data_IF_594490664356
#
_entry.id   IF_594490664356
#
_cell.length_a   1.000
_cell.length_b   1.000
_cell.length_c   1.000
_cell.angle_alpha   90.00
_cell.angle_beta   90.00
_cell.angle_gamma   90.00
#
_symmetry.space_group_name_H-M   'P 1'
#
loop_
_entity.id
_entity.type
_entity.pdbx_description
1 polymer ?
#
# COMPACT_ATOMS: atom_id res chain seq x y z
N UNK A 1 29.62 15.46 -4.55
CA UNK A 1 30.04 16.23 -3.12
C UNK A 1 28.84 16.71 -2.32
N UNK A 2 27.76 15.54 -1.96
CA UNK A 2 26.57 16.45 -1.63
C UNK A 2 25.87 16.06 0.09
N UNK A 3 25.69 17.46 0.91
CA UNK A 3 25.84 17.45 2.65
C UNK A 3 24.95 16.26 2.90
N UNK A 4 25.30 16.05 4.28
CA UNK A 4 23.98 15.60 4.87
C UNK A 4 22.96 16.36 5.21
N UNK A 5 21.54 15.36 4.37
CA UNK A 5 20.43 16.29 4.77
C UNK A 5 20.31 16.80 6.48
N UNK A 6 20.08 17.90 7.01
CA UNK A 6 20.22 18.40 8.35
C UNK A 6 18.76 18.22 8.74
N UNK A 7 18.85 17.81 10.07
CA UNK A 7 17.51 17.68 10.70
C UNK A 7 16.59 18.41 10.37
N UNK A 8 16.64 19.82 10.26
CA UNK A 8 15.96 20.45 9.96
C UNK A 8 14.87 20.31 9.02
N UNK A 9 15.68 19.43 7.46
CA UNK A 9 14.58 19.54 6.41
C UNK A 9 13.71 17.96 7.06
N UNK A 10 13.88 17.35 7.68
CA UNK A 10 13.11 15.98 8.41
C UNK A 10 11.94 16.65 9.05
N UNK A 11 12.41 17.56 10.00
CA UNK A 11 11.74 18.18 11.01
C UNK A 11 10.66 19.05 10.04
N UNK A 12 11.35 19.98 8.68
CA UNK A 12 10.65 20.46 8.13
C UNK A 12 9.15 19.63 7.15
N UNK A 13 9.40 18.02 7.08
CA UNK A 13 8.63 17.44 6.49
C UNK A 13 7.21 16.71 7.46
N UNK A 14 8.36 16.76 8.88
CA UNK A 14 7.24 16.66 9.99
C UNK A 14 6.59 17.38 10.07
N UNK A 15 6.44 19.03 9.98
CA UNK A 15 6.34 20.50 10.35
C UNK A 15 5.31 20.48 9.27
N UNK A 16 5.30 19.89 8.02
CA UNK A 16 4.07 20.08 6.75
C UNK A 16 2.86 19.21 6.97
N UNK A 17 2.69 18.53 8.50
CA UNK A 17 1.61 17.81 8.81
C UNK A 17 0.69 18.80 9.78
N UNK A 18 -0.94 18.53 9.15
CA UNK A 18 -2.29 19.55 9.43
C UNK A 18 -1.61 20.23 10.94
N UNK A 19 -1.15 18.64 11.48
CA UNK A 19 -1.19 18.77 13.25
C UNK A 19 0.23 19.50 13.78
N UNK A 20 0.27 21.09 13.15
CA UNK A 20 1.48 21.87 13.22
C UNK A 20 2.36 21.79 14.66
N UNK A 21 1.66 21.17 15.89
CA UNK A 21 2.28 20.80 17.18
C UNK A 21 1.79 19.65 17.95
N UNK A 22 2.31 19.81 18.83
CA UNK A 22 2.23 18.28 19.69
C UNK A 22 1.00 18.89 20.60
N UNK A 23 -0.07 18.15 20.74
CA UNK A 23 -1.41 19.13 20.93
C UNK A 23 -1.49 19.85 22.58
N UNK A 24 -0.70 20.28 22.91
CA UNK A 24 -0.66 21.12 24.01
C UNK A 24 -1.63 22.14 24.37
N UNK A 25 -1.81 23.10 23.02
CA UNK A 25 -3.31 23.78 23.04
C UNK A 25 -4.18 23.49 23.03
N UNK A 26 -4.50 22.44 22.71
CA UNK A 26 -6.00 21.85 22.93
C UNK A 26 -6.06 21.14 24.59
N UNK A 27 -4.88 20.58 24.96
CA UNK A 27 -4.84 19.97 25.97
C UNK A 27 -4.56 21.30 27.35
N UNK A 28 -4.52 22.58 27.39
CA UNK A 28 -4.70 23.58 27.74
C UNK A 28 -5.55 23.08 29.13
N UNK A 29 -5.13 22.09 29.52
CA UNK A 29 -6.40 21.43 30.79
C UNK A 29 -5.68 22.20 32.16
N UNK A 30 -4.61 22.99 32.04
CA UNK A 30 -4.25 23.13 33.20
C UNK A 30 -4.94 25.19 33.74
N UNK A 31 -5.22 25.36 32.56
CA UNK A 31 -6.11 26.51 32.58
C UNK A 31 -8.10 25.94 32.92
N UNK A 32 -8.35 25.19 32.39
CA UNK A 32 -9.58 24.87 32.87
C UNK A 32 -9.28 23.55 34.09
N UNK A 33 -8.55 23.38 34.83
CA UNK A 33 -8.54 22.68 35.98
C UNK A 33 -8.57 23.42 37.17
N UNK A 34 -9.14 24.99 37.02
CA UNK A 34 -9.73 25.95 37.99
C UNK A 34 -11.22 25.35 37.99
N UNK A 35 -11.81 24.46 36.87
CA UNK A 35 -13.29 24.64 37.17
C UNK A 35 -13.73 23.08 37.55
N UNK A 36 -12.98 22.63 37.97
CA UNK A 36 -13.23 21.02 37.86
C UNK A 36 -13.70 21.27 39.84
N UNK A 37 -13.86 21.81 39.92
CA UNK A 37 -15.08 22.08 41.52
C UNK A 37 -16.36 22.07 41.35
N UNK A 38 -16.86 21.98 40.11
CA UNK A 38 -18.12 21.19 39.91
C UNK A 38 -18.68 19.83 39.48
N UNK A 39 -17.40 18.64 39.68
CA UNK A 39 -17.91 17.32 39.53
C UNK A 39 -17.61 16.89 40.53
N UNK A 40 -18.92 16.29 40.88
CA UNK A 40 -19.17 15.25 42.33
C UNK A 40 -18.61 13.76 42.22
N UNK A 41 -18.35 13.56 41.57
CA UNK A 41 -18.17 12.05 41.30
C UNK A 41 -16.75 11.73 41.09
N UNK A 42 -16.20 10.89 42.46
CA UNK A 42 -14.54 10.57 42.34
C UNK A 42 -13.98 9.90 41.46
N UNK A 43 -15.02 8.85 40.46
CA UNK A 43 -14.40 8.60 39.58
C UNK A 43 -14.32 9.05 38.42
N UNK A 44 -14.59 9.88 37.99
CA UNK A 44 -15.04 10.87 36.59
C UNK A 44 -13.09 12.48 37.46
N UNK A 45 -13.41 12.65 38.38
CA UNK A 45 -11.93 13.78 39.25
C UNK A 45 -10.36 12.53 38.95
N UNK A 46 -10.96 11.38 39.28
CA UNK A 46 -9.49 10.25 38.94
C UNK A 46 -9.06 10.39 37.59
N UNK A 47 -9.96 10.14 36.51
CA UNK A 47 -9.96 10.19 35.03
C UNK A 47 -9.30 11.34 34.34
N UNK A 48 -10.00 12.43 35.01
CA UNK A 48 -8.91 13.68 34.65
C UNK A 48 -7.85 14.17 35.22
N UNK A 49 -7.81 13.46 36.16
CA UNK A 49 -6.36 13.66 36.80
C UNK A 49 -5.07 12.94 35.45
N UNK A 50 -5.78 11.69 35.99
CA UNK A 50 -5.37 10.79 34.74
C UNK A 50 -4.80 11.19 33.24
N UNK A 51 -5.83 11.91 33.01
CA UNK A 51 -5.74 12.35 31.34
C UNK A 51 -4.49 13.71 31.91
N UNK A 52 -4.67 14.67 32.41
CA UNK A 52 -3.87 15.36 32.48
C UNK A 52 -2.58 14.96 32.78
N UNK A 53 -2.22 13.81 33.44
CA UNK A 53 -1.25 13.43 33.66
C UNK A 53 -0.27 13.12 32.23
N UNK A 54 -1.27 11.93 31.46
CA UNK A 54 -0.99 11.63 30.14
C UNK A 54 -0.40 13.23 28.95
N UNK A 55 -1.58 13.29 29.27
CA UNK A 55 -1.77 15.03 28.42
C UNK A 55 0.24 15.77 28.57
N UNK A 56 0.74 15.49 29.57
CA UNK A 56 2.21 16.44 29.78
C UNK A 56 3.14 15.31 28.73
N UNK A 57 3.13 14.27 28.17
CA UNK A 57 3.80 13.31 27.46
C UNK A 57 4.01 14.16 26.07
N UNK A 58 5.17 14.02 25.43
CA UNK A 58 5.61 14.59 24.23
C UNK A 58 5.83 13.57 23.11
N UNK A 59 4.73 13.76 22.06
CA UNK A 59 5.01 13.11 20.94
C UNK A 59 5.51 13.46 19.67
N UNK A 60 6.64 14.34 19.82
CA UNK A 60 7.54 14.94 18.92
C UNK A 60 9.27 13.70 19.56
N UNK A 61 8.59 13.92 21.09
CA UNK A 61 10.03 13.10 21.89
C UNK A 61 10.15 11.32 21.69
N UNK A 62 11.62 11.57 21.51
CA UNK A 62 11.85 10.05 20.26
C UNK A 62 11.70 8.85 21.49
N UNK A 63 12.28 8.86 22.69
CA UNK A 63 12.25 8.27 23.46
C UNK A 63 10.37 7.61 24.22
N UNK A 64 10.11 8.38 24.30
CA UNK A 64 8.10 8.66 24.67
C UNK A 64 7.84 8.38 23.49
N UNK A 65 7.78 7.86 22.26
CA UNK A 65 7.63 7.74 21.01
C UNK A 65 7.72 5.96 20.97
N UNK A 66 9.34 5.51 21.38
CA UNK A 66 9.76 4.39 21.40
C UNK A 66 9.45 3.32 22.36
N UNK A 67 8.35 4.00 23.63
CA UNK A 67 8.00 3.13 24.38
C UNK A 67 6.80 2.46 23.72
N UNK A 68 6.00 3.12 23.29
CA UNK A 68 4.68 3.45 22.76
C UNK A 68 4.69 2.76 21.65
N UNK A 69 5.90 2.70 20.33
CA UNK A 69 5.83 2.20 19.40
C UNK A 69 5.49 0.62 18.92
N UNK A 70 4.87 -0.26 18.77
CA UNK A 70 4.42 -1.32 18.85
C UNK A 70 4.23 -1.55 17.18
N UNK A 71 3.49 -0.63 16.36
CA UNK A 71 3.47 -0.45 15.07
C UNK A 71 4.96 -1.00 14.41
N UNK A 72 6.16 0.05 14.66
CA UNK A 72 7.56 -0.83 14.25
C UNK A 72 7.76 -2.11 14.55
N UNK A 73 7.25 -2.75 15.94
CA UNK A 73 7.78 -3.18 16.71
C UNK A 73 7.19 -4.54 15.87
N UNK A 74 6.33 -4.76 15.63
CA UNK A 74 5.77 -5.72 14.43
C UNK A 74 6.09 -5.73 13.23
N UNK A 75 6.46 -4.64 12.88
CA UNK A 75 6.94 -4.09 11.05
C UNK A 75 8.55 -4.29 10.76
N UNK A 76 8.86 -4.74 12.31
CA UNK A 76 10.67 -4.58 12.08
C UNK A 76 11.19 -5.65 11.20
N UNK A 77 10.44 -6.97 11.07
CA UNK A 77 10.90 -7.94 10.39
C UNK A 77 10.59 -7.66 8.90
N UNK A 78 10.05 -7.11 8.56
CA UNK A 78 9.65 -6.29 7.26
C UNK A 78 10.41 -5.19 6.75
N UNK A 79 10.95 -4.36 7.12
CA UNK A 79 11.69 -3.52 7.40
C UNK A 79 13.38 -4.40 7.21
N UNK A 80 13.54 -5.50 8.19
CA UNK A 80 15.00 -6.54 7.61
C UNK A 80 14.82 -6.80 6.59
N UNK A 81 13.53 -7.28 6.08
CA UNK A 81 13.66 -7.95 4.70
C UNK A 81 13.75 -7.24 3.83
N UNK A 82 13.32 -6.48 3.54
CA UNK A 82 13.21 -4.78 2.67
C UNK A 82 14.80 -4.80 2.58
N UNK A 83 15.37 -4.48 3.36
CA UNK A 83 16.67 -4.14 3.09
C UNK A 83 17.39 -5.46 2.81
N UNK A 84 17.35 -6.39 3.19
CA UNK A 84 18.57 -7.89 2.59
C UNK A 84 17.73 -7.88 1.07
N UNK A 85 16.21 -7.77 0.14
CA UNK A 85 16.00 -7.71 -0.65
C UNK A 85 16.54 -5.88 -1.47
N UNK A 86 17.63 -5.19 -0.77
CA UNK A 86 18.01 -4.30 -1.43
C UNK A 86 17.23 -3.20 -2.05
N UNK A 87 15.68 -3.31 -1.45
CA UNK A 87 14.40 -2.52 -2.45
C UNK A 87 14.61 -1.50 -1.06
N UNK A 88 14.49 -1.39 -0.05
CA UNK A 88 14.78 -0.27 0.49
C UNK A 88 15.33 -0.07 1.89
N UNK A 89 16.47 0.43 1.77
CA UNK A 89 17.52 0.92 2.89
C UNK A 89 17.19 2.04 3.85
N UNK A 90 16.08 1.67 4.47
CA UNK A 90 15.64 2.61 5.52
C UNK A 90 16.38 2.16 7.38
N UNK A 91 16.95 2.97 7.68
CA UNK A 91 17.23 2.48 9.10
C UNK A 91 16.30 2.92 10.48
N UNK A 92 16.91 2.71 11.84
CA UNK A 92 16.56 3.78 12.90
C UNK A 92 17.51 3.89 13.52
N UNK A 93 17.50 5.68 13.47
CA UNK A 93 18.84 6.51 13.77
C UNK A 93 18.78 6.75 15.63
N UNK A 94 17.73 6.77 15.55
CA UNK A 94 17.24 7.01 17.12
C UNK A 94 16.41 6.38 17.77
N UNK A 95 15.56 6.52 19.44
CA UNK A 95 14.42 6.02 19.45
C UNK A 95 13.25 6.73 18.61
N UNK A 96 12.19 6.11 18.40
CA UNK A 96 11.03 6.73 17.95
C UNK A 96 11.53 7.18 16.63
N UNK A 97 12.55 7.11 15.64
CA UNK A 97 12.60 8.15 14.70
C UNK A 97 13.08 6.57 13.59
N UNK A 98 12.77 6.72 12.44
CA UNK A 98 12.86 6.28 10.94
C UNK A 98 13.80 7.46 9.95
N UNK A 99 15.07 6.80 9.63
CA UNK A 99 15.60 7.82 8.89
C UNK A 99 16.03 6.84 7.69
N UNK A 100 16.48 8.08 6.53
CA UNK A 100 17.40 7.38 5.05
C UNK A 100 18.32 8.24 5.06
N UNK A 101 19.50 7.82 4.84
CA UNK A 101 20.72 8.09 4.45
C UNK A 101 21.91 7.71 3.11
N UNK A 102 21.76 8.26 2.26
CA UNK A 102 22.74 7.48 1.04
C UNK A 102 24.26 7.05 1.63
N UNK A 103 24.70 7.23 2.49
CA UNK A 103 25.99 7.48 3.10
C UNK A 103 25.82 6.31 4.02
N UNK A 104 24.57 5.68 4.39
CA UNK A 104 24.66 4.47 5.35
C UNK A 104 24.85 2.94 4.92
N UNK A 105 25.34 2.08 5.92
CA UNK A 105 25.71 0.59 6.22
C UNK A 105 24.93 0.19 4.63
N UNK A 106 23.17 0.17 5.16
CA UNK A 106 22.23 -0.23 4.24
C UNK A 106 22.29 0.17 3.16
N UNK A 107 22.38 1.53 2.84
CA UNK A 107 22.64 1.91 1.64
C UNK A 107 23.80 1.36 0.44
N UNK A 108 24.73 1.39 1.43
CA UNK A 108 25.73 0.78 0.36
C UNK A 108 25.63 -0.68 0.49
N UNK A 109 24.93 -1.64 0.85
CA UNK A 109 24.62 -2.76 0.97
C UNK A 109 23.62 -2.48 -0.43
N UNK A 110 22.79 -1.56 -0.60
CA UNK A 110 21.61 -1.85 -1.55
C UNK A 110 22.19 -1.58 -2.73
N UNK A 111 23.22 -0.73 -2.96
CA UNK A 111 23.77 -0.62 -3.98
C UNK A 111 24.92 -1.51 -4.63
N UNK A 112 25.61 -2.09 -3.73
CA UNK A 112 26.40 -2.72 -4.09
C UNK A 112 25.69 -4.46 -4.54
N UNK A 113 24.16 -5.17 -4.30
CA UNK A 113 23.94 -6.04 -4.02
C UNK A 113 23.10 -5.70 -5.71
N UNK A 114 22.31 -3.98 -6.01
CA UNK A 114 21.69 -3.52 -7.12
C UNK A 114 22.74 -3.58 -8.80
N UNK A 115 23.86 -3.33 -8.37
CA UNK A 115 24.96 -3.55 -9.13
C UNK A 115 25.12 -4.88 -9.25
N UNK A 116 25.57 -6.21 -8.89
CA UNK A 116 25.33 -7.18 -8.72
C UNK A 116 23.99 -8.21 -9.66
N UNK A 117 23.05 -7.89 -8.85
CA UNK A 117 21.86 -8.14 -9.57
C UNK A 117 21.19 -7.40 -11.00
N UNK A 118 22.27 -6.28 -11.39
CA UNK A 118 22.00 -5.40 -12.37
C UNK A 118 22.88 -6.12 -13.40
N UNK A 119 24.01 -6.43 -13.44
CA UNK A 119 24.72 -7.62 -14.09
C UNK A 119 23.68 -8.88 -14.73
N UNK A 120 23.11 -9.48 -13.29
CA UNK A 120 22.63 -11.16 -14.03
C UNK A 120 21.29 -11.02 -14.91
N UNK A 121 20.84 -9.32 -14.67
CA UNK A 121 19.75 -8.77 -15.27
C UNK A 121 19.90 -8.82 -16.65
N UNK A 122 20.78 -7.61 -16.99
CA UNK A 122 21.45 -7.79 -17.94
C UNK A 122 21.73 -8.75 -18.90
N UNK A 123 22.48 -9.80 -18.54
CA UNK A 123 23.21 -10.81 -18.85
C UNK A 123 21.69 -11.93 -19.60
N UNK A 124 20.97 -11.73 -18.54
CA UNK A 124 19.51 -12.94 -18.60
C UNK A 124 18.53 -12.08 -19.90
N UNK A 125 18.54 -10.82 -19.91
CA UNK A 125 17.97 -9.76 -21.01
C UNK A 125 18.53 -9.75 -22.37
N UNK A 126 19.75 -9.68 -22.50
CA UNK A 126 20.40 -10.08 -23.56
C UNK A 126 20.13 -11.29 -24.17
N UNK A 127 20.21 -12.23 -23.54
CA UNK A 127 20.02 -13.71 -23.85
C UNK A 127 18.09 -13.56 -24.71
N UNK A 128 17.41 -13.34 -23.74
CA UNK A 128 16.51 -13.19 -23.78
C UNK A 128 15.65 -12.46 -25.20
N UNK A 129 16.72 -10.97 -25.31
CA UNK A 129 16.58 -9.96 -26.83
C UNK A 129 17.22 -10.97 -28.20
N UNK A 130 18.13 -11.50 -27.52
CA UNK A 130 19.43 -12.14 -28.87
C UNK A 130 17.84 -14.12 -29.37
N UNK A 131 16.99 -14.46 -28.30
CA UNK A 131 15.77 -15.46 -28.51
C UNK A 131 15.02 -14.75 -29.14
N UNK A 132 14.35 -13.49 -29.12
CA UNK A 132 13.34 -12.84 -29.75
C UNK A 132 13.49 -12.45 -30.64
N UNK A 133 14.65 -12.19 -31.59
CA UNK A 133 15.37 -11.45 -32.86
C UNK A 133 15.26 -12.57 -33.51
N UNK A 134 15.08 -13.96 -33.18
CA UNK A 134 15.15 -15.22 -33.72
C UNK A 134 13.87 -15.79 -34.48
N UNK A 135 13.10 -15.15 -33.91
CA UNK A 135 11.31 -15.90 -33.73
C UNK A 135 10.32 -15.29 -34.86
N UNK A 136 10.20 -15.88 -35.70
CA UNK A 136 9.06 -15.49 -36.83
C UNK A 136 8.03 -15.52 -36.60
N UNK A 137 7.57 -16.44 -35.79
CA UNK A 137 6.20 -16.48 -35.48
C UNK A 137 5.41 -15.60 -33.93
N UNK A 138 4.72 -14.32 -34.40
CA UNK A 138 3.77 -14.20 -34.17
C UNK A 138 3.46 -13.74 -32.43
N UNK A 139 2.66 -14.98 -32.18
CA UNK A 139 2.70 -15.47 -30.66
C UNK A 139 4.29 -15.58 -30.13
N UNK A 140 4.74 -16.35 -30.52
CA UNK A 140 6.13 -16.56 -29.75
C UNK A 140 6.85 -15.34 -29.60
N UNK A 141 6.54 -13.93 -30.25
CA UNK A 141 7.00 -13.08 -30.27
C UNK A 141 6.67 -12.19 -28.97
N UNK A 142 5.22 -12.26 -29.21
CA UNK A 142 4.12 -11.50 -27.45
C UNK A 142 4.99 -12.63 -26.44
N UNK A 143 5.43 -13.42 -26.32
CA UNK A 143 5.66 -14.12 -25.05
C UNK A 143 7.43 -14.01 -24.62
N UNK A 144 8.18 -13.58 -25.51
CA UNK A 144 9.41 -13.18 -25.61
C UNK A 144 9.47 -11.64 -24.94
N UNK A 145 8.40 -11.13 -25.30
CA UNK A 145 8.19 -9.23 -25.07
C UNK A 145 7.75 -9.66 -23.68
N UNK A 146 7.19 -10.62 -23.03
CA UNK A 146 6.19 -10.48 -21.18
C UNK A 146 7.81 -10.72 -20.49
N UNK A 147 8.62 -11.98 -20.85
CA UNK A 147 9.74 -12.07 -20.02
C UNK A 147 10.30 -10.81 -20.49
N UNK A 148 10.89 -10.33 -21.72
CA UNK A 148 11.48 -8.70 -21.33
C UNK A 148 10.98 -7.28 -20.32
N UNK A 149 9.36 -7.52 -20.48
CA UNK A 149 8.75 -6.66 -19.43
C UNK A 149 9.17 -6.93 -18.02
N UNK A 150 8.94 -8.61 -17.86
CA UNK A 150 9.52 -8.77 -15.79
C UNK A 150 10.62 -8.45 -16.05
N UNK A 151 11.77 -8.09 -16.66
CA UNK A 151 12.79 -7.43 -16.10
C UNK A 151 13.12 -6.42 -15.99
N UNK A 152 12.00 -5.45 -16.38
CA UNK A 152 11.61 -3.64 -16.18
C UNK A 152 11.90 -3.82 -14.47
N UNK A 153 10.61 -3.92 -14.02
CA UNK A 153 10.86 -3.57 -12.36
C UNK A 153 12.03 -3.23 -11.60
N UNK A 154 13.46 -4.22 -12.10
CA UNK A 154 14.51 -4.15 -11.72
C UNK A 154 14.94 -2.78 -11.75
N UNK A 155 15.20 -2.16 -12.78
CA UNK A 155 15.19 -0.98 -13.02
C UNK A 155 14.91 0.08 -12.40
N UNK A 156 13.53 0.00 -12.16
CA UNK A 156 12.79 0.99 -11.64
C UNK A 156 13.35 1.23 -9.49
N UNK A 157 13.86 0.15 -9.24
CA UNK A 157 14.23 0.09 -7.74
C UNK A 157 15.08 1.41 -6.67
N UNK A 158 15.56 2.47 -7.62
CA UNK A 158 16.51 2.76 -7.90
C UNK A 158 15.35 4.48 -7.91
N UNK A 159 14.62 4.46 -8.30
CA UNK A 159 13.60 5.07 -8.58
C UNK A 159 12.42 5.34 -7.99
N UNK A 160 12.05 4.10 -7.56
CA UNK A 160 10.20 3.93 -6.81
C UNK A 160 10.67 3.26 -5.61
N UNK A 161 12.04 2.69 -4.91
CA UNK A 161 12.12 2.45 -3.92
C UNK A 161 12.98 3.18 -2.89
N UNK A 162 14.39 3.70 -3.72
CA UNK A 162 15.62 4.18 -2.80
C UNK A 162 14.93 5.68 -3.26
N UNK A 163 14.69 6.38 -4.14
CA UNK A 163 13.79 7.66 -4.36
C UNK A 163 12.54 8.38 -3.44
N UNK A 164 12.38 7.23 -2.86
CA UNK A 164 11.36 7.51 -2.36
C UNK A 164 11.50 7.04 -0.52
N UNK A 165 12.13 6.86 -0.11
CA UNK A 165 13.07 6.08 0.70
C UNK A 165 12.93 7.07 2.31
N UNK A 166 12.79 8.09 1.46
CA UNK A 166 12.91 9.40 2.64
C UNK A 166 11.02 9.68 3.55
N UNK A 167 10.40 9.63 2.48
CA UNK A 167 9.20 10.10 2.27
C UNK A 167 8.44 8.90 3.47
N UNK A 168 9.31 7.75 2.80
CA UNK A 168 8.43 6.69 3.49
C UNK A 168 9.08 6.42 5.02
N UNK A 169 10.50 7.06 5.59
CA UNK A 169 10.71 7.19 6.75
C UNK A 169 10.16 7.93 7.87
N UNK A 170 9.85 9.16 6.95
CA UNK A 170 8.59 10.02 7.93
C UNK A 170 7.61 9.54 8.16
N UNK A 171 6.45 8.73 7.01
CA UNK A 171 5.23 8.39 7.21
C UNK A 171 5.53 7.46 8.25
N UNK A 172 6.80 6.22 8.46
CA UNK A 172 7.00 5.34 9.66
C UNK A 172 7.36 5.93 11.04
N UNK A 173 7.88 7.20 10.96
CA UNK A 173 7.86 8.05 12.08
C UNK A 173 6.59 8.67 12.68
N UNK A 174 6.12 9.06 11.57
CA UNK A 174 4.42 9.82 12.34
C UNK A 174 3.52 8.62 13.20
N UNK A 175 3.70 7.19 12.69
CA UNK A 175 3.07 5.82 13.75
C UNK A 175 3.45 6.28 15.12
N UNK A 176 4.71 6.24 15.37
CA UNK A 176 5.20 6.48 16.89
C UNK A 176 4.13 7.85 17.66
N UNK A 177 4.20 8.74 16.38
CA UNK A 177 3.59 9.86 17.06
C UNK A 177 2.11 9.70 17.83
N UNK A 178 1.77 9.05 16.31
CA UNK A 178 -0.17 8.92 17.08
C UNK A 178 0.20 7.94 17.64
N UNK A 179 0.76 6.90 18.15
CA UNK A 179 0.61 5.99 18.84
C UNK A 179 0.59 6.88 20.69
N UNK A 180 1.47 7.52 21.04
CA UNK A 180 1.63 8.58 22.00
C UNK A 180 0.44 9.29 22.41
N UNK A 181 -0.14 9.99 20.88
CA UNK A 181 -1.29 10.92 21.12
C UNK A 181 -2.25 9.80 21.15
N UNK A 182 -3.00 8.99 20.70
CA UNK A 182 -3.96 7.70 21.11
C UNK A 182 -4.03 7.24 22.26
N UNK A 183 -2.38 7.16 23.22
CA UNK A 183 -2.41 6.84 24.56
C UNK A 183 -3.11 8.02 25.47
N UNK A 184 -2.77 9.00 25.00
CA UNK A 184 -2.66 10.33 25.42
C UNK A 184 -4.14 10.64 25.60
N UNK A 185 -5.15 10.09 24.70
CA UNK A 185 -6.24 10.48 25.03
C UNK A 185 -7.54 9.43 25.13
N UNK A 186 -7.01 7.94 24.98
CA UNK A 186 -7.82 6.77 25.31
C UNK A 186 -7.14 6.10 26.99
N UNK A 187 -5.93 6.61 26.85
CA UNK A 187 -5.33 5.84 28.23
C UNK A 187 -4.83 4.34 27.94
N UNK A 188 -5.26 4.01 27.16
CA UNK A 188 -4.88 3.06 26.39
C UNK A 188 -3.52 2.73 25.09
N UNK A 189 -2.76 1.63 25.61
CA UNK A 189 -2.10 1.30 24.23
C UNK A 189 -2.33 0.70 22.87
N UNK A 190 -2.24 1.25 21.80
CA UNK A 190 -2.77 0.98 20.57
C UNK A 190 -1.74 -0.61 20.24
N UNK A 191 -3.12 -1.25 20.61
CA UNK A 191 -2.24 -2.94 20.19
C UNK A 191 -2.66 -3.19 19.06
N UNK A 192 -1.90 -4.63 17.91
CA UNK A 192 -2.04 -4.85 16.92
C UNK A 192 -1.74 -6.44 16.94
N UNK A 193 -2.78 -7.08 17.56
CA UNK A 193 -2.98 -8.22 17.63
C UNK A 193 -3.07 -9.34 16.33
N UNK A 194 -2.24 -10.23 16.35
CA UNK A 194 -2.07 -10.89 14.98
C UNK A 194 -1.29 -10.10 13.85
N UNK A 195 -0.87 -8.66 14.05
CA UNK A 195 0.00 -8.42 12.80
C UNK A 195 1.10 -8.82 12.19
N UNK A 196 2.30 -8.90 13.77
CA UNK A 196 3.59 -9.87 13.60
C UNK A 196 3.27 -11.25 12.98
N UNK A 197 2.48 -11.74 13.59
CA UNK A 197 1.82 -13.52 13.08
C UNK A 197 1.96 -13.88 11.34
N UNK A 198 0.74 -12.59 11.28
CA UNK A 198 0.41 -12.15 9.59
C UNK A 198 1.65 -11.67 8.77
N UNK A 199 2.59 -11.32 9.54
CA UNK A 199 3.69 -10.59 8.65
C UNK A 199 4.49 -11.82 8.35
N UNK A 200 4.65 -12.36 9.04
CA UNK A 200 5.59 -13.62 9.14
C UNK A 200 5.13 -14.79 7.98
N UNK A 201 3.48 -14.73 8.15
CA UNK A 201 2.70 -16.11 7.29
C UNK A 201 3.51 -15.01 5.50
N UNK A 202 2.91 -14.12 6.00
CA UNK A 202 2.74 -13.59 4.55
C UNK A 202 4.09 -13.56 3.81
N UNK A 203 5.01 -13.07 4.23
CA UNK A 203 6.12 -13.80 4.28
C UNK A 203 6.29 -14.96 3.64
N UNK A 204 6.91 -15.89 3.93
CA UNK A 204 6.52 -17.47 3.51
C UNK A 204 5.60 -17.88 2.65
N UNK A 205 4.80 -17.48 2.96
CA UNK A 205 3.57 -17.22 1.55
C UNK A 205 4.26 -16.40 0.12
N UNK A 206 4.67 -15.16 0.32
CA UNK A 206 4.64 -14.96 -0.84
C UNK A 206 6.18 -15.57 -1.42
N UNK A 207 7.39 -15.78 -0.59
CA UNK A 207 8.62 -16.52 -1.08
C UNK A 207 8.47 -17.90 -2.07
N UNK A 208 7.38 -18.65 -0.93
CA UNK A 208 6.62 -20.08 -1.86
C UNK A 208 6.16 -19.74 -2.64
N UNK A 209 5.39 -18.90 -2.94
CA UNK A 209 4.31 -18.37 -4.18
C UNK A 209 5.45 -17.71 -5.14
N UNK A 210 6.77 -17.15 -5.10
CA UNK A 210 7.43 -17.09 -5.80
C UNK A 210 8.31 -18.41 -6.43
N UNK A 211 8.58 -19.01 -5.42
CA UNK A 211 9.10 -20.37 -5.90
C UNK A 211 8.24 -21.07 -7.00
N UNK A 212 6.99 -21.18 -6.27
CA UNK A 212 6.51 -22.53 -7.12
C UNK A 212 5.95 -21.59 -8.83
N UNK A 213 5.54 -19.97 -8.54
CA UNK A 213 4.84 -19.56 -9.85
C UNK A 213 6.53 -19.66 -11.07
N UNK A 214 7.32 -19.19 -10.18
CA UNK A 214 8.61 -19.40 -11.45
C UNK A 214 9.08 -20.54 -11.43
N UNK A 215 8.20 -21.74 -11.10
CA UNK A 215 8.76 -23.19 -11.54
C UNK A 215 7.68 -23.21 -12.42
N UNK A 216 6.39 -23.21 -11.78
CA UNK A 216 5.04 -23.17 -13.07
C UNK A 216 6.06 -22.83 -14.08
N UNK A 217 6.12 -21.56 -14.34
CA UNK A 217 6.33 -20.88 -15.50
C UNK A 217 7.41 -21.69 -15.94
N UNK A 218 8.33 -21.83 -15.56
CA UNK A 218 10.13 -22.79 -16.49
C UNK A 218 9.42 -24.13 -16.97
N UNK A 219 8.46 -24.98 -16.15
CA UNK A 219 7.56 -26.11 -16.39
C UNK A 219 6.90 -26.03 -17.82
N UNK A 220 5.93 -24.67 -17.46
CA UNK A 220 4.59 -24.45 -18.90
C UNK A 220 5.68 -23.69 -20.12
N UNK A 221 6.50 -23.09 -20.16
CA UNK A 221 6.77 -22.33 -21.02
C UNK A 221 8.57 -22.86 -21.33
N UNK A 222 8.00 -23.50 -22.86
CA UNK A 222 8.96 -24.33 -23.81
C UNK A 222 10.51 -22.98 -23.75
N UNK A 223 11.39 -23.41 -23.93
CA UNK A 223 12.46 -22.16 -23.61
C UNK A 223 13.19 -21.94 -22.13
N UNK A 224 12.56 -22.24 -21.39
CA UNK A 224 13.44 -21.60 -20.21
C UNK A 224 14.44 -22.61 -19.33
N UNK A 225 15.59 -22.10 -19.65
CA UNK A 225 16.47 -22.37 -19.27
C UNK A 225 16.43 -22.31 -17.50
N UNK A 226 16.78 -23.03 -16.68
CA UNK A 226 16.97 -22.91 -14.77
C UNK A 226 17.88 -21.65 -14.47
N UNK A 227 18.92 -21.97 -15.21
CA UNK A 227 20.24 -20.51 -15.18
C UNK A 227 19.00 -19.06 -15.37
N UNK A 228 17.74 -18.45 -16.32
CA UNK A 228 17.18 -17.73 -16.69
C UNK A 228 16.26 -17.40 -15.42
N UNK A 229 16.26 -18.32 -14.52
CA UNK A 229 14.96 -17.94 -13.53
C UNK A 229 15.63 -17.54 -12.41
N UNK A 230 16.67 -17.16 -11.91
CA UNK A 230 17.85 -16.62 -11.10
C UNK A 230 17.86 -15.08 -10.99
N UNK A 231 17.48 -14.65 -12.44
CA UNK A 231 17.11 -13.10 -12.03
C UNK A 231 15.52 -12.56 -11.88
N UNK A 232 14.84 -13.62 -12.16
CA UNK A 232 13.26 -13.75 -11.61
C UNK A 232 12.63 -13.52 -10.24
N UNK A 233 13.82 -14.30 -9.77
CA UNK A 233 13.81 -14.91 -8.14
C UNK A 233 13.00 -13.11 -7.29
N UNK A 234 14.52 -12.75 -7.75
CA UNK A 234 14.52 -11.19 -7.04
C UNK A 234 13.31 -10.41 -6.89
N UNK A 235 13.21 -10.36 -8.31
CA UNK A 235 11.70 -9.39 -8.82
C UNK A 235 10.55 -10.15 -8.08
N UNK A 236 10.24 -11.50 -8.89
CA UNK A 236 9.05 -11.85 -8.23
C UNK A 236 8.61 -11.53 -6.53
N UNK A 237 9.85 -11.96 -5.87
CA UNK A 237 9.91 -11.80 -4.56
C UNK A 237 9.62 -10.45 -4.00
N UNK A 238 9.86 -9.49 -4.59
CA UNK A 238 10.30 -7.69 -4.27
C UNK A 238 8.65 -7.43 -4.63
N UNK A 239 8.08 -7.81 -6.07
CA UNK A 239 6.26 -7.64 -6.37
C UNK A 239 5.87 -8.20 -5.01
N UNK A 240 5.73 -9.30 -4.58
CA UNK A 240 4.96 -9.87 -3.75
C UNK A 240 5.34 -9.10 -2.37
N UNK A 241 6.49 -8.99 -2.02
CA UNK A 241 6.76 -8.32 -1.08
C UNK A 241 5.67 -7.04 -0.68
N UNK A 242 6.03 -6.10 -2.08
CA UNK A 242 5.71 -4.61 -2.18
C UNK A 242 4.19 -4.92 -1.26
N UNK A 243 3.25 -5.92 -2.58
CA UNK A 243 1.91 -6.30 -2.35
C UNK A 243 1.56 -6.58 -0.62
N UNK A 244 2.67 -7.71 -0.04
CA UNK A 244 2.33 -7.85 1.55
C UNK A 244 2.64 -6.56 2.06
N UNK A 245 3.24 -5.41 1.82
CA UNK A 245 4.10 -4.47 2.88
C UNK A 245 2.29 -3.56 2.62
N UNK A 246 2.05 -3.21 1.33
CA UNK A 246 0.70 -2.28 1.52
C UNK A 246 -0.53 -2.90 2.12
N UNK A 247 -1.21 -4.06 2.03
CA UNK A 247 -1.64 -4.90 2.91
C UNK A 247 -1.40 -5.10 4.11
N UNK A 248 -0.25 -4.93 4.90
CA UNK A 248 0.00 -4.68 6.30
C UNK A 248 -0.17 -3.43 6.83
N UNK A 249 0.04 -2.44 5.99
CA UNK A 249 -0.39 -1.10 6.38
C UNK A 249 -1.22 -0.55 6.38
N UNK A 250 -2.34 -1.56 5.29
CA UNK A 250 -3.84 -0.84 5.52
C UNK A 250 -4.37 -1.47 6.40
N UNK A 251 -4.01 -2.87 6.61
CA UNK A 251 -4.21 -3.75 7.63
C UNK A 251 -4.34 -2.91 9.36
N UNK A 252 -3.03 -2.07 9.33
CA UNK A 252 -2.51 -1.60 10.29
C UNK A 252 -3.20 -0.29 11.01
N UNK A 253 -3.51 0.45 9.66
CA UNK A 253 -4.80 1.56 10.07
C UNK A 253 -5.87 1.17 10.46
N UNK A 254 -6.35 0.24 9.38
CA UNK A 254 -8.22 -0.56 10.08
C UNK A 254 -8.27 -0.86 11.51
N UNK A 255 -7.09 -1.83 11.73
CA UNK A 255 -6.69 -2.01 13.11
C UNK A 255 -6.65 -0.54 14.06
N UNK A 256 -6.01 0.27 13.64
CA UNK A 256 -5.87 1.51 14.79
C UNK A 256 -7.39 2.08 14.57
N UNK A 257 -8.09 2.60 13.20
CA UNK A 257 -9.09 2.72 13.24
C UNK A 257 -10.28 1.90 14.11
N UNK A 258 -10.44 0.62 14.62
CA UNK A 258 -11.28 0.01 14.92
C UNK A 258 -11.46 0.02 16.38
N UNK A 259 -10.25 0.59 16.65
CA UNK A 259 -9.47 0.21 18.32
C UNK A 259 -10.00 2.28 18.98
N UNK A 260 -9.68 3.12 17.96
CA UNK A 260 -9.95 4.43 18.12
C UNK A 260 -11.76 4.71 18.47
N UNK A 261 -12.44 3.75 17.39
CA UNK A 261 -13.68 3.46 17.21
C UNK A 261 -14.14 3.45 18.96
N UNK A 262 -13.73 2.26 18.49
CA UNK A 262 -14.55 1.41 20.03
C UNK A 262 -13.94 2.14 21.16
N UNK A 263 -12.79 2.80 21.53
CA UNK A 263 -12.63 3.67 22.63
C UNK A 263 -13.52 4.63 22.68
N UNK A 264 -14.05 5.19 21.50
CA UNK A 264 -14.46 6.45 21.28
C UNK A 264 -16.08 6.57 21.96
N UNK A 265 -16.67 5.28 21.69
CA UNK A 265 -17.61 4.41 21.92
C UNK A 265 -17.78 4.65 23.02
N UNK A 266 -17.10 3.91 23.30
CA UNK A 266 -16.92 3.59 25.27
C UNK A 266 -16.46 4.46 26.39
N UNK A 267 -15.90 5.96 25.93
CA UNK A 267 -15.57 7.19 26.24
C UNK A 267 -16.87 7.66 26.70
N UNK A 268 -17.51 7.80 25.41
CA UNK A 268 -18.88 8.62 24.82
C UNK A 268 -20.16 8.35 26.17
N UNK A 269 -20.07 7.00 26.27
CA UNK A 269 -20.86 6.33 27.56
C UNK A 269 -21.00 6.65 28.19
N UNK A 270 -19.65 7.23 28.96
CA UNK A 270 -19.41 7.62 30.17
C UNK A 270 -19.30 8.59 30.42
N UNK A 271 -19.34 9.71 29.83
CA UNK A 271 -18.96 11.05 29.65
C UNK A 271 -19.08 11.43 28.41
N UNK A 272 -20.08 12.07 28.23
CA UNK A 272 -20.15 12.84 26.48
C UNK A 272 -20.01 14.35 27.08
N UNK A 273 -19.05 15.41 26.78
CA UNK A 273 -18.76 17.16 27.16
C UNK A 273 -17.64 16.96 25.74
N UNK A 274 -17.83 18.45 25.28
CA UNK A 274 -17.27 19.03 24.20
C UNK A 274 -15.84 18.90 24.29
N UNK A 275 -15.14 19.18 25.51
CA UNK A 275 -13.61 18.33 25.11
C UNK A 275 -13.34 17.22 24.62
N UNK A 276 -13.90 15.91 25.54
CA UNK A 276 -13.91 14.65 25.10
C UNK A 276 -14.24 14.80 23.21
N UNK A 277 -15.05 15.06 22.76
CA UNK A 277 -15.31 15.03 21.24
C UNK A 277 -14.50 15.71 20.72
N UNK A 278 -14.04 17.05 21.14
CA UNK A 278 -12.69 17.63 20.14
C UNK A 278 -11.21 17.05 20.36
N UNK A 279 -11.39 15.70 21.43
CA UNK A 279 -9.69 15.36 21.77
C UNK A 279 -10.06 14.23 20.36
N UNK A 280 -11.02 13.64 20.50
CA UNK A 280 -11.38 12.33 19.00
C UNK A 280 -10.92 12.94 18.07
N UNK A 281 -11.88 14.33 17.88
CA UNK A 281 -11.70 14.37 16.50
C UNK A 281 -10.61 14.96 16.22
N UNK A 282 -9.52 15.35 17.21
CA UNK A 282 -8.20 15.81 16.79
C UNK A 282 -7.74 14.33 16.60
N UNK A 283 -7.51 13.17 17.17
CA UNK A 283 -7.13 12.19 17.10
C UNK A 283 -7.48 11.33 15.89
N UNK A 284 -8.91 11.43 15.47
CA UNK A 284 -9.61 11.29 14.03
C UNK A 284 -8.63 11.53 12.97
N UNK A 285 -8.55 13.30 12.83
CA UNK A 285 -7.86 13.38 12.15
C UNK A 285 -6.37 13.52 11.77
N UNK A 286 -5.88 13.05 12.66
CA UNK A 286 -4.40 12.96 12.16
C UNK A 286 -4.71 11.31 12.22
N UNK A 287 -5.57 10.45 12.68
CA UNK A 287 -5.37 9.00 11.58
C UNK A 287 -5.75 8.97 10.61
N UNK A 288 -6.63 9.95 10.04
CA UNK A 288 -6.73 10.41 8.50
C UNK A 288 -5.52 11.22 8.06
N UNK A 289 -4.64 11.44 8.46
CA UNK A 289 -3.47 12.39 7.93
C UNK A 289 -3.10 11.67 7.95
N UNK A 290 -2.27 10.10 8.78
CA UNK A 290 -1.67 9.36 8.44
C UNK A 290 -1.85 7.80 7.14
N UNK A 291 -3.40 8.45 6.55
CA UNK A 291 -3.79 6.89 5.71
C UNK A 291 -3.80 7.68 4.20
N UNK A 292 -3.80 9.11 4.23
CA UNK A 292 -3.23 9.82 3.72
C UNK A 292 -1.42 10.15 3.08
N UNK A 293 -0.84 10.11 4.30
CA UNK A 293 0.36 9.45 4.34
C UNK A 293 1.14 8.35 3.93
N UNK A 294 0.25 7.23 4.01
CA UNK A 294 0.08 5.93 3.41
C UNK A 294 0.64 5.98 1.80
N UNK A 295 -0.57 6.81 1.40
CA UNK A 295 -1.02 6.95 -0.36
C UNK A 295 0.23 7.69 -1.05
N UNK A 296 0.22 9.03 -0.02
CA UNK A 296 1.47 9.99 -0.67
C UNK A 296 2.85 9.27 -0.71
N UNK A 297 3.29 8.72 0.53
CA UNK A 297 4.68 8.15 0.65
C UNK A 297 5.51 6.94 -0.37
N UNK A 298 4.19 6.68 -0.61
CA UNK A 298 4.18 5.34 -1.44
C UNK A 298 4.03 5.43 -3.05
N UNK A 299 3.14 6.59 -3.18
CA UNK A 299 2.58 7.33 -4.31
C UNK A 299 3.20 6.98 -5.38
N UNK A 300 4.69 7.39 -6.07
CA UNK A 300 5.60 6.36 -7.29
C UNK A 300 5.64 5.28 -7.55
N UNK A 301 5.68 4.22 -6.19
CA UNK A 301 6.42 3.23 -5.92
C UNK A 301 4.28 2.09 -6.50
N UNK A 302 3.80 2.78 -5.95
CA UNK A 302 2.15 2.11 -6.35
C UNK A 302 1.43 2.28 -7.98
N UNK A 303 1.94 3.45 -7.74
CA UNK A 303 1.70 4.04 -9.52
C UNK A 303 2.14 3.46 -10.44
N UNK A 304 3.60 3.16 -10.35
CA UNK A 304 4.43 2.23 -11.17
C UNK A 304 3.72 1.03 -11.21
N UNK A 305 3.52 0.76 -10.04
CA UNK A 305 3.16 -1.49 -9.67
C UNK A 305 1.96 -1.50 -9.98
N UNK A 306 0.66 -0.63 -10.26
CA UNK A 306 -0.46 -0.55 -10.89
C UNK A 306 -0.46 -0.48 -12.42
N UNK A 307 0.49 0.13 -13.07
CA UNK A 307 0.76 0.03 -14.26
C UNK A 307 1.01 -1.16 -14.87
N UNK A 308 2.34 -1.55 -14.18
CA UNK A 308 3.06 -2.62 -14.30
C UNK A 308 1.76 -3.92 -14.29
N UNK A 309 1.05 -4.14 -13.39
CA UNK A 309 0.09 -5.65 -13.43
C UNK A 309 -0.92 -4.94 -14.61
N UNK A 310 -1.20 -3.78 -15.01
CA UNK A 310 -2.45 -3.83 -15.87
C UNK A 310 -1.83 -3.72 -17.37
N UNK A 311 -0.56 -3.90 -17.59
CA UNK A 311 0.18 -4.45 -18.61
C UNK A 311 0.33 -5.70 -19.03
N UNK A 312 0.86 -6.16 -18.11
CA UNK A 312 1.11 -7.70 -17.61
C UNK A 312 -0.42 -8.41 -17.96
N UNK A 313 -1.56 -7.44 -17.19
CA UNK A 313 -2.94 -8.47 -17.73
C UNK A 313 -3.33 -8.08 -18.45
N UNK A 314 -3.17 -7.24 -19.27
CA UNK A 314 -4.07 -7.15 -20.38
C UNK A 314 -3.00 -7.98 -22.19
N UNK A 315 -1.46 -7.57 -21.51
CA UNK A 315 -0.72 -8.83 -22.42
C UNK A 315 -1.36 -10.37 -22.46
N UNK A 316 -1.07 -10.55 -20.90
CA UNK A 316 -1.42 -12.18 -21.03
C UNK A 316 -2.40 -12.26 -21.23
N UNK A 317 -3.62 -11.37 -20.76
CA UNK A 317 -5.36 -12.08 -21.48
C UNK A 317 -5.36 -11.89 -23.01
N UNK A 318 -4.86 -10.98 -23.57
CA UNK A 318 -4.27 -11.10 -25.17
C UNK A 318 -3.92 -11.91 -26.10
N UNK A 319 -2.20 -12.68 -25.51
CA UNK A 319 -1.35 -13.71 -25.75
C UNK A 319 -2.26 -15.00 -25.76
N UNK A 320 -3.38 -15.44 -24.24
CA UNK A 320 -4.18 -16.64 -24.53
C UNK A 320 -4.76 -16.50 -24.99
N UNK A 321 -5.85 -15.34 -25.52
CA UNK A 321 -6.82 -15.51 -26.19
C UNK A 321 -6.21 -15.35 -27.62
N UNK A 322 -5.55 -15.05 -28.66
CA UNK A 322 -5.25 -15.03 -29.34
C UNK A 322 -4.28 -16.59 -30.02
N UNK A 323 -4.28 -16.97 -29.11
CA UNK A 323 -3.22 -18.95 -29.35
C UNK A 323 -4.81 -19.49 -29.58
N UNK A 324 -5.88 -19.37 -28.14
CA UNK A 324 -6.97 -19.88 -28.27
C UNK A 324 -7.64 -19.69 -29.64
N UNK A 325 -7.98 -18.78 -30.32
CA UNK A 325 -7.88 -18.68 -31.78
C UNK A 325 -7.50 -19.10 -32.77
N UNK A 326 -5.96 -19.66 -32.74
CA UNK A 326 -5.06 -20.07 -33.75
C UNK A 326 -5.60 -21.18 -33.88
N UNK A 327 -5.56 -22.65 -32.66
CA UNK A 327 -5.43 -24.15 -32.67
C UNK A 327 -6.71 -24.13 -32.05
N UNK A 328 -7.32 -23.20 -31.95
CA UNK A 328 -8.97 -24.02 -31.38
C UNK A 328 -8.93 -24.49 -30.38
N UNK A 329 -9.80 -25.17 -28.74
CA UNK A 329 -9.99 -25.21 -27.69
C UNK A 329 -9.24 -26.44 -27.33
N UNK A 330 -7.54 -26.86 -27.85
CA UNK A 330 -6.99 -27.54 -27.58
C UNK A 330 -5.86 -26.98 -26.75
N UNK A 331 -6.21 -26.64 -25.57
CA UNK A 331 -5.16 -25.91 -24.56
C UNK A 331 -3.75 -26.19 -24.52
N UNK A 332 -2.85 -25.52 -24.83
CA UNK A 332 -1.58 -25.99 -24.87
C UNK A 332 -0.71 -25.49 -23.74
N UNK A 333 0.61 -25.85 -23.22
CA UNK A 333 1.18 -25.37 -22.27
C UNK A 333 1.21 -24.30 -21.61
N UNK A 334 1.55 -23.84 -22.99
CA UNK A 334 2.11 -22.01 -23.06
C UNK A 334 1.05 -21.56 -22.38
N UNK A 335 -0.29 -21.62 -22.68
CA UNK A 335 -1.92 -20.99 -22.29
C UNK A 335 -1.79 -20.74 -21.72
N UNK A 336 -1.58 -22.31 -21.12
CA UNK A 336 -2.46 -22.05 -19.16
C UNK A 336 -0.97 -21.19 -18.24
N UNK A 337 0.70 -21.22 -19.14
CA UNK A 337 1.39 -20.29 -18.13
C UNK A 337 0.76 -18.83 -18.45
N UNK A 338 -0.09 -18.64 -19.32
CA UNK A 338 -0.38 -16.92 -19.37
C UNK A 338 -1.51 -16.93 -18.60
N UNK A 339 -2.46 -17.92 -18.91
CA UNK A 339 -3.75 -17.33 -17.71
C UNK A 339 -3.17 -17.44 -16.51
N UNK A 340 -2.47 -18.37 -15.96
CA UNK A 340 -1.98 -18.12 -14.65
C UNK A 340 -1.39 -16.93 -14.01
N UNK A 341 0.01 -16.29 -15.41
CA UNK A 341 0.54 -15.12 -15.03
C UNK A 341 -0.04 -14.14 -14.97
N UNK A 342 -1.63 -13.68 -16.15
CA UNK A 342 -2.41 -12.83 -15.91
C UNK A 342 -3.69 -12.88 -14.61
N UNK A 343 -4.11 -14.36 -13.52
CA UNK A 343 -4.89 -13.97 -12.82
C UNK A 343 -3.74 -14.21 -11.96
N UNK A 344 -2.59 -14.45 -11.50
CA UNK A 344 -1.51 -13.68 -10.68
C UNK A 344 -1.11 -12.49 -10.20
N UNK A 345 -1.16 -11.64 -11.54
CA UNK A 345 -1.21 -9.98 -11.34
C UNK A 345 -2.37 -9.46 -10.91
N UNK A 346 -3.76 -10.02 -11.41
CA UNK A 346 -4.74 -9.72 -11.35
C UNK A 346 -5.43 -9.68 -9.61
N UNK A 347 -4.99 -10.94 -9.21
CA UNK A 347 -4.89 -11.01 -7.83
C UNK A 347 -4.41 -10.07 -6.92
N UNK A 348 -2.76 -9.36 -7.49
CA UNK A 348 -2.15 -9.08 -6.92
C UNK A 348 -2.61 -7.51 -6.80
N UNK A 349 -3.00 -7.12 -8.18
CA UNK A 349 -3.88 -5.83 -8.33
C UNK A 349 -4.54 -5.88 -7.52
N UNK A 350 -6.10 -6.57 -7.04
CA UNK A 350 -7.02 -7.15 -6.40
C UNK A 350 -6.52 -6.51 -4.53
N UNK A 351 -5.35 -7.15 -4.33
CA UNK A 351 -5.65 -6.83 -2.83
C UNK A 351 -4.71 -5.56 -2.90
N UNK A 352 -4.24 -4.95 -3.81
CA UNK A 352 -3.98 -3.60 -3.74
C UNK A 352 -5.11 -2.31 -3.92
N UNK A 353 -5.89 -2.79 -4.33
CA UNK A 353 -7.31 -1.69 -4.45
C UNK A 353 -8.06 -1.80 -3.07
N UNK A 354 -8.14 -3.38 -2.98
CA UNK A 354 -9.54 -4.16 -1.62
C UNK A 354 -9.00 -3.77 -0.38
N UNK A 355 -7.51 -3.63 -0.12
CA UNK A 355 -7.00 -3.20 0.98
C UNK A 355 -7.01 -1.90 1.35
N UNK A 356 -6.90 -1.24 0.24
CA UNK A 356 -7.15 0.60 0.49
C UNK A 356 -8.43 0.95 0.39
N UNK A 357 -9.16 0.28 -0.37
CA UNK A 357 -11.02 0.84 0.07
C UNK A 357 -11.38 0.15 1.81
N UNK A 358 -10.72 -1.17 2.34
CA UNK A 358 -11.76 -1.45 3.39
C UNK A 358 -10.49 -0.67 4.67
N UNK A 359 -9.23 0.05 4.21
CA UNK A 359 -8.95 1.09 5.38
C UNK A 359 -9.47 2.22 5.30
N UNK A 360 -9.63 3.03 3.96
CA UNK A 360 -10.44 4.24 3.63
C UNK A 360 -12.06 4.27 4.32
N UNK A 361 -12.62 2.93 3.85
CA UNK A 361 -13.86 3.14 4.72
C UNK A 361 -13.97 2.50 6.17
N UNK A 362 -13.30 2.00 7.00
CA UNK A 362 -13.26 1.70 8.29
C UNK A 362 -12.75 3.17 9.32
N UNK A 363 -12.12 3.56 8.66
CA UNK A 363 -11.80 5.00 8.93
C UNK A 363 -12.90 6.23 9.11
N UNK A 364 -13.84 6.22 8.27
CA UNK A 364 -14.81 7.05 7.87
C UNK A 364 -15.80 6.65 8.84
N UNK A 365 -16.07 5.04 8.82
CA UNK A 365 -17.83 4.31 8.94
C UNK A 365 -16.84 4.72 11.15
N UNK A 366 -16.02 3.95 11.02
CA UNK A 366 -16.28 3.92 12.34
C UNK A 366 -16.43 4.76 13.67
N UNK A 367 -16.21 5.94 13.42
CA UNK A 367 -16.53 7.37 14.33
C UNK A 367 -17.80 7.56 13.69
N UNK A 368 -18.33 7.88 12.81
CA UNK A 368 -19.13 8.23 12.13
C UNK A 368 -21.09 7.30 12.97
N UNK A 369 -20.58 6.13 12.76
CA UNK A 369 -21.33 5.15 13.98
C UNK A 369 -21.84 5.36 14.79
N UNK A 370 -20.50 6.21 15.82
CA UNK A 370 -20.62 6.54 17.13
C UNK A 370 -20.83 7.82 17.00
N UNK A 371 -20.83 8.88 16.11
CA UNK A 371 -21.73 10.30 16.46
C UNK A 371 -22.55 10.59 16.03
N UNK A 372 -23.95 9.42 15.48
CA UNK A 372 -25.12 9.00 14.92
C UNK A 372 -25.69 8.48 15.97
N UNK A 373 -24.88 7.96 16.65
CA UNK A 373 -26.05 6.87 18.10
C UNK A 373 -25.72 7.79 18.99
N UNK A 374 -25.05 8.90 19.52
CA UNK A 374 -25.58 10.38 20.06
C UNK A 374 -26.66 10.92 20.04
N UNK A 375 -27.63 11.11 21.51
CA UNK A 375 -28.90 11.21 21.51
C UNK A 375 -29.31 13.34 21.36
N UNK A 376 -28.32 14.03 20.53
CA UNK A 376 -28.42 15.38 20.45
C UNK A 376 -29.33 16.81 21.22
N UNK A 377 -30.76 15.61 21.56
CA UNK A 377 -31.22 16.67 22.71
C UNK A 377 -31.15 16.41 24.06
N UNK A 378 -30.16 15.20 24.42
CA UNK A 378 -30.09 15.33 25.88
C UNK A 378 -28.75 16.34 26.09
N UNK A 379 -27.90 17.04 25.30
CA UNK A 379 -26.26 17.07 25.36
C UNK A 379 -26.69 18.95 25.15
N UNK A 380 -25.42 19.33 26.02
CA UNK A 380 -25.52 20.56 26.09
C UNK A 380 -24.82 21.76 24.73
N UNK A 381 -25.37 22.78 24.36
CA UNK A 381 -24.78 23.83 23.03
C UNK A 381 -23.51 23.36 22.51
N UNK A 382 -22.32 23.50 23.52
CA UNK A 382 -20.94 23.23 23.47
C UNK A 382 -20.78 21.67 22.51
N UNK A 383 -21.05 20.93 23.28
CA UNK A 383 -21.13 19.59 22.66
C UNK A 383 -21.80 19.10 21.70
N UNK A 384 -22.81 20.13 21.56
CA UNK A 384 -23.61 19.62 20.09
C UNK A 384 -22.88 20.73 18.69
N UNK A 385 -22.16 21.85 18.91
CA UNK A 385 -21.28 22.06 18.24
C UNK A 385 -19.80 21.78 17.48
N UNK A 386 -19.44 20.82 19.07
CA UNK A 386 -18.23 19.99 18.67
C UNK A 386 -18.87 18.66 17.80
N UNK A 387 -19.71 18.44 18.23
CA UNK A 387 -20.33 17.14 17.29
C UNK A 387 -20.51 17.92 15.71
N UNK A 388 -21.22 18.61 15.29
CA UNK A 388 -21.32 19.08 14.15
C UNK A 388 -19.45 19.93 13.81
N UNK A 389 -19.04 20.30 14.33
CA UNK A 389 -17.29 20.55 14.04
C UNK A 389 -16.98 18.95 13.30
N UNK A 390 -17.36 18.18 14.71
CA UNK A 390 -16.31 16.51 13.84
C UNK A 390 -17.25 16.03 12.27
N UNK A 391 -18.59 15.98 12.08
CA UNK A 391 -19.18 15.77 11.00
C UNK A 391 -18.69 15.93 10.13
N UNK A 392 -18.70 17.81 10.18
CA UNK A 392 -17.92 18.87 9.05
C UNK A 392 -16.35 17.99 9.15
N UNK A 393 -15.83 18.05 9.62
CA UNK A 393 -14.34 17.36 9.58
C UNK A 393 -14.08 16.30 9.03
N UNK A 394 -15.00 15.18 9.08
CA UNK A 394 -15.18 13.92 8.43
C UNK A 394 -15.90 14.29 6.47
N UNK A 395 -16.59 15.33 6.46
CA UNK A 395 -16.99 15.60 5.16
C UNK A 395 -15.98 16.28 4.37
N UNK A 396 -14.61 17.12 4.92
CA UNK A 396 -14.08 18.11 4.51
C UNK A 396 -12.73 17.62 4.24
N UNK A 397 -12.22 16.61 4.86
CA UNK A 397 -11.28 15.67 4.92
C UNK A 397 -11.05 14.17 4.54
N UNK A 398 -12.22 13.66 3.89
CA UNK A 398 -12.28 12.28 3.78
C UNK A 398 -10.88 11.43 3.87
N UNK A 399 -10.55 10.54 4.32
CA UNK A 399 -9.24 9.54 5.04
C UNK A 399 -8.89 9.00 3.36
N UNK A 400 -8.93 9.37 2.27
CA UNK A 400 -9.02 8.67 1.18
C UNK A 400 -7.66 8.42 1.07
N UNK A 401 -6.75 6.77 0.71
CA UNK A 401 -5.86 6.76 0.09
C UNK A 401 -6.02 6.91 -1.27
N UNK A 402 -4.77 8.85 -1.11
CA UNK A 402 -4.32 8.88 -2.98
C UNK A 402 -3.06 8.61 -2.95
N UNK A 403 -3.02 8.36 -4.27
CA UNK A 403 -1.77 8.52 -4.91
C UNK A 403 -0.81 10.04 -5.16
N UNK A 404 -1.06 10.52 -4.12
CA UNK A 404 -0.16 12.38 -4.90
C UNK A 404 -1.56 13.33 -5.64
N UNK A 405 -2.38 12.30 -5.25
CA UNK A 405 -4.05 13.27 -6.09
C UNK A 405 -3.81 12.63 -7.81
N UNK A 406 -3.06 12.08 -8.02
CA UNK A 406 -3.33 11.44 -9.43
C UNK A 406 -4.48 10.26 -9.33
N UNK A 407 -4.44 9.26 -8.40
CA UNK A 407 -5.69 8.84 -8.32
C UNK A 407 -6.24 8.35 -6.94
N UNK A 408 -7.18 8.23 -6.65
CA UNK A 408 -8.07 7.54 -5.42
C UNK A 408 -7.35 6.21 -5.76
N UNK A 409 -6.78 5.02 -4.91
CA UNK A 409 -6.94 3.69 -4.41
C UNK A 409 -8.33 3.06 -3.86
N UNK A 410 -8.85 2.68 -4.39
CA UNK A 410 -10.36 1.95 -4.35
C UNK A 410 -10.39 0.98 -5.40
N UNK A 411 -11.94 0.46 -4.61
CA UNK A 411 -12.76 -0.82 -5.74
C UNK A 411 -12.84 0.07 -7.11
N UNK A 412 -13.32 1.30 -7.08
CA UNK A 412 -13.62 1.74 -8.28
C UNK A 412 -12.48 2.08 -9.51
N UNK A 413 -10.79 2.61 -8.62
CA UNK A 413 -9.72 2.38 -9.89
C UNK A 413 -9.89 0.84 -10.34
N UNK A 414 -9.96 0.10 -9.52
CA UNK A 414 -10.13 -1.65 -10.18
C UNK A 414 -11.08 -1.57 -11.17
N UNK A 415 -12.23 -1.35 -10.96
CA UNK A 415 -13.35 -1.25 -12.18
C UNK A 415 -13.09 -0.58 -13.32
N UNK A 416 -12.35 0.92 -13.14
CA UNK A 416 -11.58 0.98 -14.50
C UNK A 416 -10.43 0.89 -15.01
N UNK A 417 -9.78 0.02 -14.70
CA UNK A 417 -9.03 -1.04 -14.80
C UNK A 417 -9.06 -1.87 -15.43
N UNK A 418 -10.13 -2.29 -14.88
CA UNK A 418 -10.57 -3.52 -16.34
C UNK A 418 -11.64 -3.50 -17.38
N UNK A 419 -12.26 -2.32 -17.21
CA UNK A 419 -12.70 -1.29 -18.26
C UNK A 419 -11.98 -1.11 -19.50
N UNK A 420 -10.40 -0.69 -18.48
CA UNK A 420 -9.42 0.18 -19.65
C UNK A 420 -9.08 -1.46 -20.50
N UNK A 421 -8.70 -2.80 -19.55
CA UNK A 421 -7.92 -3.71 -20.01
C UNK A 421 -9.27 -4.78 -21.24
N UNK A 422 -10.70 -4.19 -21.33
CA UNK A 422 -11.62 -5.00 -21.58
C UNK A 422 -11.49 -4.61 -23.04
N UNK A 423 -11.07 -2.95 -23.05
CA UNK A 423 -11.55 -1.89 -24.21
C UNK A 423 -10.18 -2.40 -25.27
N UNK A 424 -9.06 -2.46 -24.62
CA UNK A 424 -7.99 -2.54 -25.38
C UNK A 424 -7.93 -3.81 -25.69
N UNK A 425 -8.33 -4.91 -24.91
CA UNK A 425 -8.33 -6.39 -25.47
C UNK A 425 -9.14 -6.54 -26.51
N UNK A 426 -10.38 -6.12 -26.59
CA UNK A 426 -11.23 -6.06 -28.10
C UNK A 426 -10.62 -5.55 -29.15
N UNK A 427 -10.09 -4.44 -28.63
CA UNK A 427 -9.57 -3.63 -30.08
C UNK A 427 -8.33 -4.82 -30.58
N UNK A 428 -7.77 -5.04 -29.97
CA UNK A 428 -6.30 -6.05 -30.25
C UNK A 428 -6.92 -7.09 -30.82
N UNK A 429 -7.99 -7.89 -30.81
CA UNK A 429 -8.85 -9.28 -31.04
C UNK A 429 -9.17 -8.86 -32.11
N UNK A 430 -10.00 -7.34 -32.05
CA UNK A 430 -10.01 -7.05 -33.54
C UNK A 430 -9.71 -6.75 -34.25
N UNK A 431 -8.23 -6.18 -34.59
CA UNK A 431 -6.99 -6.54 -35.73
C UNK A 431 -6.54 -8.17 -36.12
N UNK A 432 -6.22 -8.84 -34.45
CA UNK A 432 -6.23 -10.25 -35.20
C UNK A 432 -7.35 -10.58 -35.71
N UNK A 433 -8.63 -10.71 -35.54
CA UNK A 433 -9.61 -11.57 -36.67
C UNK A 433 -9.47 -10.55 -38.09
N UNK A 434 -9.14 -9.24 -38.30
CA UNK A 434 -8.93 -9.09 -39.36
C UNK A 434 -7.91 -9.08 -40.22
N UNK A 435 -6.99 -9.60 -39.81
CA UNK A 435 -5.49 -10.09 -40.21
C UNK A 435 -5.94 -11.70 -40.58
N UNK A 436 -6.61 -12.42 -39.56
CA UNK A 436 -6.95 -13.57 -40.52
C UNK A 436 -7.77 -13.98 -41.30
N UNK A 437 -8.71 -12.97 -41.08
CA UNK A 437 -10.01 -12.56 -42.50
C UNK A 437 -9.26 -12.26 -43.87
N UNK A 438 -8.09 -12.20 -43.65
CA UNK A 438 -7.30 -11.19 -45.03
C UNK A 438 -6.52 -12.28 -45.29
N UNK A 439 -5.90 -13.46 -44.13
CA UNK A 439 -4.88 -14.28 -44.85
C UNK A 439 -5.83 -15.85 -45.52
N UNK A 440 -7.76 -15.87 -45.20
CA UNK A 440 -8.14 -16.74 -46.15
C UNK A 440 -8.25 -16.30 -47.60
N UNK A 441 -7.93 -17.69 -48.52
CA UNK A 441 -7.49 -17.52 -50.19
C UNK A 441 -9.16 -16.95 -50.41
N UNK A 442 -9.76 -15.88 -51.52
CA UNK A 442 -10.88 -15.72 -51.80
C UNK A 442 -11.75 -16.77 -52.32
N UNK A 443 -10.86 -17.52 -52.80
CA UNK A 443 -11.43 -18.95 -53.43
C UNK A 443 -12.18 -19.77 -52.44
N UNK A 444 -12.05 -19.86 -50.83
CA UNK A 444 -12.98 -20.68 -49.83
C UNK A 444 -13.67 -19.78 -49.34
N UNK A 445 -13.95 -18.46 -49.58
CA UNK A 445 -14.78 -17.54 -48.85
C UNK A 445 -15.86 -17.81 -50.43
N UNK A 446 -15.32 -18.06 -51.83
CA UNK A 446 -16.45 -17.97 -52.93
C UNK A 446 -16.72 -19.69 -52.60
N UNK A 447 -15.99 -20.59 -52.27
CA UNK A 447 -16.95 -21.72 -52.14
C UNK A 447 -17.70 -22.13 -50.88
N UNK A 448 -17.42 -20.99 -49.75
CA UNK A 448 -18.72 -21.11 -48.63
C UNK A 448 -19.37 -20.29 -49.10
N UNK A 449 -19.95 -18.97 -49.95
CA UNK A 449 -20.93 -18.90 -50.02
C UNK A 449 -21.74 -19.23 -51.49
N UNK A 450 -20.90 -20.32 -51.76
CA UNK A 450 -21.83 -21.03 -52.73
C UNK A 450 -22.45 -21.84 -52.63
N UNK A 451 -21.72 -22.41 -51.30
CA UNK A 451 -22.62 -23.38 -50.73
C UNK A 451 -23.52 -23.25 -49.66
N UNK A 452 -24.26 -22.04 -49.44
CA UNK A 452 -25.33 -21.46 -48.64
C UNK A 452 -26.37 -20.85 -50.22
N UNK A 453 -26.08 -20.89 -51.12
CA UNK A 453 -27.13 -20.38 -52.20
C UNK A 453 -27.14 -21.61 -52.69
#
# INVERSE_FOLDING_TARGET
MTYPIKEHEFDEALSHSLLRGDMGKIFNLTEKSKNFSGLSDPILIERAKERIARSQLNSQDGDTAEEHDQFYRDHKLLLVLFRALAVMPILRSSPGRVTFSWKSSASIYAFTFYVFATVLVCAVGYERFSILGKTEKFDEYIYGIIFIIFLVPHFWIPFVGWGVANTVAAYKTMWGSFQVRYFRVTGRSLQFPFLKTLIIILFIGCVICAVVFLISLSMLLDGFSYWHTSAYYHIVIMLNMNAALWYCNCLGTRVASTSLSASFREDVGIECTAILISQYRFLWLNLSELVQALGNAYARTYSTYCLFMLFNITIGIYAAMSQIIDHGFNFSFKEIGLIILSLYCATLLFVFCDSSHKATLQVAQGVQDTLLSINLLTIDQPTQKEIDLFIQAIEMNPATVSLKGYAAVNRELLTACLRTISIYLIVLLQFKLSLVAQQIPPQLLEKAQSTIA
#
